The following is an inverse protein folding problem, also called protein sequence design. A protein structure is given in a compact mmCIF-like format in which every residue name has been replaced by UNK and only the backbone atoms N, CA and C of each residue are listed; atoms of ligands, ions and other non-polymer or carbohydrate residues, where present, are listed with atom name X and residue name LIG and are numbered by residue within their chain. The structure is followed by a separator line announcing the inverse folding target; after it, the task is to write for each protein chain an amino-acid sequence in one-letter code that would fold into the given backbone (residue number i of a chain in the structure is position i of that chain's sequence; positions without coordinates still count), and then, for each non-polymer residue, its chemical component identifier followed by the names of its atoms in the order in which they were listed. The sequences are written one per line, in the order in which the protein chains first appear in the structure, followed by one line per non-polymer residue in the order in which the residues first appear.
data_IF_902070285765
#
_entry.id   IF_902070285765
#
_cell.length_a   1.000
_cell.length_b   1.000
_cell.length_c   1.000
_cell.angle_alpha   90.00
_cell.angle_beta   90.00
_cell.angle_gamma   90.00
#
_symmetry.space_group_name_H-M   'P 1'
#
loop_
_entity.id
_entity.type
_entity.pdbx_description
1 polymer ?
#
# COMPACT_ATOMS: atom_id res chain seq x y z
N UNK A 1 10.51 -24.41 13.06
CA UNK A 1 10.87 -24.99 11.84
C UNK A 1 10.46 -23.63 10.73
N UNK A 2 10.95 -23.94 10.17
CA UNK A 2 10.94 -22.24 9.45
C UNK A 2 9.81 -22.89 8.30
N UNK A 3 8.80 -21.84 8.71
CA UNK A 3 7.90 -21.89 7.13
C UNK A 3 8.43 -20.59 6.01
N UNK A 4 8.62 -21.25 4.95
CA UNK A 4 9.18 -20.20 3.86
C UNK A 4 7.90 -19.74 3.39
N UNK A 5 7.30 -18.73 3.24
CA UNK A 5 6.15 -18.54 2.83
C UNK A 5 6.33 -18.10 0.82
N UNK A 6 5.87 -19.38 0.75
CA UNK A 6 5.90 -19.40 -1.25
C UNK A 6 5.01 -18.34 -1.59
N UNK A 7 5.79 -17.26 -2.64
CA UNK A 7 4.99 -16.07 -3.10
C UNK A 7 4.14 -17.15 -4.44
N UNK A 8 3.46 -17.93 -4.83
CA UNK A 8 3.18 -18.85 -5.68
C UNK A 8 1.72 -18.96 -5.44
N UNK A 9 0.93 -18.13 -6.22
CA UNK A 9 -0.23 -19.03 -7.03
C UNK A 9 -1.25 -17.41 -6.76
N UNK A 10 -1.79 -16.81 -7.57
CA UNK A 10 -2.63 -16.18 -8.16
C UNK A 10 -2.22 -15.55 -9.30
N UNK A 11 -2.57 -15.96 -10.28
CA UNK A 11 -2.34 -15.58 -12.14
C UNK A 11 -3.36 -14.45 -11.85
N UNK A 12 -2.62 -13.10 -11.75
CA UNK A 12 -3.16 -12.03 -12.39
C UNK A 12 -2.54 -11.96 -13.54
N UNK A 13 -3.24 -11.90 -15.01
CA UNK A 13 -3.30 -11.31 -16.12
C UNK A 13 -2.50 -10.20 -15.84
N UNK A 14 -1.75 -9.34 -16.45
CA UNK A 14 -0.77 -8.45 -16.77
C UNK A 14 -2.27 -7.41 -16.95
N UNK A 15 -2.37 -6.57 -16.39
CA UNK A 15 -3.73 -5.26 -16.59
C UNK A 15 -3.38 -4.60 -18.10
N UNK A 16 -1.90 -4.17 -18.51
CA UNK A 16 -1.69 -3.46 -19.83
C UNK A 16 -0.48 -4.90 -20.57
N UNK A 17 -0.40 -4.66 -21.83
CA UNK A 17 0.18 -5.60 -22.60
C UNK A 17 1.66 -4.74 -23.09
N UNK A 18 2.72 -4.73 -22.83
CA UNK A 18 4.23 -4.09 -23.87
C UNK A 18 3.92 -5.00 -25.21
N UNK A 19 2.86 -6.13 -25.68
CA UNK A 19 2.84 -6.36 -26.72
C UNK A 19 2.27 -5.21 -27.98
N UNK A 20 3.07 -4.08 -28.27
CA UNK A 20 2.36 -3.23 -28.75
C UNK A 20 3.54 -2.08 -29.33
N UNK A 21 3.97 -2.23 -28.32
CA UNK A 21 5.34 -1.17 -27.95
C UNK A 21 6.62 -1.15 -29.10
N UNK A 22 7.04 -0.48 -29.52
CA UNK A 22 8.23 -0.70 -30.19
C UNK A 22 9.78 -0.37 -29.35
N UNK A 23 10.76 -1.27 -29.41
CA UNK A 23 11.54 -1.57 -28.79
C UNK A 23 12.37 0.00 -27.82
N UNK A 24 11.79 0.82 -28.67
CA UNK A 24 12.64 2.47 -27.78
C UNK A 24 11.23 2.45 -26.86
N UNK A 25 10.30 2.39 -26.66
CA UNK A 25 8.94 2.26 -26.05
C UNK A 25 8.74 1.58 -24.96
N UNK A 26 10.01 0.18 -24.90
CA UNK A 26 9.47 -0.30 -24.05
C UNK A 26 10.59 -0.48 -23.36
N UNK A 27 12.21 0.31 -23.63
CA UNK A 27 13.12 0.60 -23.02
C UNK A 27 12.44 1.53 -21.80
N UNK A 28 12.11 2.91 -22.46
CA UNK A 28 11.32 3.74 -21.89
C UNK A 28 10.23 3.24 -20.70
N UNK A 29 9.42 2.23 -21.17
CA UNK A 29 8.62 1.63 -20.05
C UNK A 29 9.66 0.84 -18.95
N UNK A 30 10.59 0.18 -18.95
CA UNK A 30 11.72 -0.49 -18.45
C UNK A 30 12.29 0.65 -17.39
N UNK A 31 12.77 1.44 -18.05
CA UNK A 31 13.71 3.21 -17.20
C UNK A 31 12.67 3.47 -16.46
N UNK A 32 11.87 3.58 -16.38
CA UNK A 32 10.48 4.81 -15.67
C UNK A 32 10.06 3.44 -14.26
N UNK A 33 9.83 2.58 -14.75
CA UNK A 33 9.56 0.61 -13.84
C UNK A 33 11.03 0.99 -13.21
N UNK A 34 12.17 0.91 -13.14
CA UNK A 34 13.42 1.00 -12.54
C UNK A 34 13.50 2.49 -11.73
N UNK A 35 13.43 3.80 -12.18
CA UNK A 35 13.19 5.16 -11.51
C UNK A 35 12.30 5.03 -10.42
N UNK A 36 10.90 4.48 -10.62
CA UNK A 36 9.75 4.30 -9.88
C UNK A 36 10.34 3.37 -8.59
N UNK A 37 10.69 1.96 -8.95
CA UNK A 37 10.97 1.13 -7.61
C UNK A 37 12.00 1.74 -6.93
N UNK A 38 13.25 2.05 -7.33
CA UNK A 38 14.43 2.79 -6.60
C UNK A 38 13.50 3.87 -5.96
N UNK A 39 12.88 4.79 -6.95
CA UNK A 39 12.86 5.66 -5.56
C UNK A 39 11.45 4.96 -4.30
N UNK A 40 10.89 4.30 -4.35
CA UNK A 40 10.19 3.60 -3.59
C UNK A 40 10.82 3.01 -2.39
N UNK A 41 11.77 2.29 -3.10
CA UNK A 41 13.02 1.74 -1.93
C UNK A 41 13.65 2.40 -1.36
N UNK A 42 14.27 3.63 -1.83
CA UNK A 42 15.10 4.84 -1.23
C UNK A 42 14.04 5.32 -0.05
N UNK A 43 12.50 5.58 0.08
CA UNK A 43 11.81 6.29 0.49
C UNK A 43 11.49 5.54 1.76
N UNK A 44 11.14 3.76 1.22
CA UNK A 44 10.79 3.08 2.71
C UNK A 44 12.13 2.70 3.59
N UNK A 45 13.59 2.66 2.81
CA UNK A 45 14.23 2.12 3.91
C UNK A 45 15.06 3.99 4.22
N UNK A 46 14.40 5.29 4.12
CA UNK A 46 15.08 6.39 4.68
C UNK A 46 13.90 6.20 5.93
N UNK A 47 12.59 6.19 5.68
CA UNK A 47 11.63 6.22 6.91
C UNK A 47 11.43 5.14 7.79
N UNK A 48 12.24 3.71 7.28
CA UNK A 48 12.84 2.85 8.21
C UNK A 48 13.90 3.01 9.19
N UNK A 49 14.81 3.57 8.13
CA UNK A 49 16.23 4.05 9.52
C UNK A 49 15.78 5.25 10.47
N UNK A 50 14.65 6.08 10.30
CA UNK A 50 13.65 7.68 10.99
C UNK A 50 13.48 6.68 12.19
N UNK A 51 12.21 5.97 11.95
CA UNK A 51 11.78 5.52 13.05
C UNK A 51 12.85 4.26 14.29
N UNK A 52 13.75 3.66 13.55
CA UNK A 52 14.73 2.79 14.09
C UNK A 52 15.90 3.71 14.79
N UNK A 53 16.24 4.91 14.79
CA UNK A 53 16.82 5.91 16.00
C UNK A 53 16.43 7.44 15.75
N UNK A 54 15.43 7.30 16.44
CA UNK A 54 14.66 9.23 16.76
C UNK A 54 15.83 9.60 17.24
N UNK A 55 16.28 10.89 16.53
CA UNK A 55 17.69 11.82 16.75
C UNK A 55 18.93 11.21 16.81
N UNK A 56 19.50 10.23 15.95
CA UNK A 56 20.55 10.09 15.77
C UNK A 56 20.98 10.82 14.23
N UNK A 57 22.22 11.24 14.18
CA UNK A 57 22.78 12.23 12.93
C UNK A 57 22.75 11.64 11.96
N UNK A 58 22.16 10.44 11.70
CA UNK A 58 21.56 9.74 10.46
C UNK A 58 20.35 10.78 10.06
N UNK A 59 19.86 11.33 10.17
CA UNK A 59 19.11 12.22 9.46
C UNK A 59 19.95 13.48 8.24
N UNK A 60 21.41 13.21 9.20
CA UNK A 60 21.96 14.17 8.20
C UNK A 60 22.73 13.76 7.39
N UNK A 61 23.27 12.20 7.51
CA UNK A 61 23.86 11.26 6.77
C UNK A 61 23.32 10.81 5.25
N UNK A 62 22.19 10.62 4.97
CA UNK A 62 21.87 10.30 4.30
C UNK A 62 20.99 11.94 3.39
N UNK A 63 21.46 11.59 2.20
CA UNK A 63 21.29 12.98 1.36
C UNK A 63 19.59 12.53 1.09
N UNK A 64 18.86 13.98 0.80
CA UNK A 64 17.45 13.98 0.92
C UNK A 64 17.10 13.84 -0.58
N UNK A 65 16.26 12.76 -1.19
CA UNK A 65 16.14 12.00 -2.45
C UNK A 65 15.91 13.65 -3.28
N UNK A 66 16.91 13.83 -4.56
CA UNK A 66 16.88 15.10 -4.52
C UNK A 66 15.97 15.31 -5.41
N UNK A 67 14.92 14.63 -6.13
CA UNK A 67 14.16 15.35 -7.13
C UNK A 67 12.66 15.08 -5.95
N UNK A 68 12.39 16.40 -5.97
CA UNK A 68 10.64 16.56 -5.65
C UNK A 68 9.88 15.40 -6.14
N UNK A 69 8.88 15.14 -4.92
CA UNK A 69 8.06 13.93 -5.56
C UNK A 69 6.93 14.16 -7.00
N UNK A 70 7.20 15.59 -6.76
CA UNK A 70 6.28 16.42 -7.57
C UNK A 70 7.05 16.73 -9.04
N UNK A 71 8.16 16.78 -9.32
CA UNK A 71 8.93 16.26 -10.41
C UNK A 71 9.39 14.89 -11.14
N UNK A 72 9.48 14.30 -10.11
CA UNK A 72 9.17 12.87 -10.68
C UNK A 72 8.19 12.32 -11.25
N UNK A 73 7.10 12.67 -10.45
CA UNK A 73 5.58 12.59 -11.14
C UNK A 73 5.64 13.09 -12.12
N UNK A 74 5.80 14.09 -12.57
CA UNK A 74 5.56 14.91 -13.74
C UNK A 74 6.73 14.56 -15.02
N UNK A 75 7.48 14.37 -14.65
CA UNK A 75 8.43 13.67 -15.51
C UNK A 75 7.81 11.91 -16.31
N UNK A 76 7.01 11.47 -15.32
CA UNK A 76 6.48 9.82 -15.43
C UNK A 76 5.08 10.31 -16.63
N UNK A 77 4.34 11.65 -16.07
CA UNK A 77 3.37 12.11 -17.05
C UNK A 77 3.69 12.35 -18.15
N UNK A 78 4.91 13.14 -18.58
CA UNK A 78 5.54 13.79 -19.59
C UNK A 78 5.37 12.69 -20.86
N UNK A 79 6.66 11.43 -19.87
CA UNK A 79 6.81 10.34 -20.92
C UNK A 79 5.83 9.44 -21.31
N UNK A 80 5.15 8.82 -20.01
CA UNK A 80 4.36 7.50 -20.20
C UNK A 80 3.02 8.05 -20.38
N UNK A 81 2.70 9.52 -20.47
CA UNK A 81 1.36 10.00 -19.97
C UNK A 81 0.22 9.09 -18.70
N UNK A 82 1.45 8.93 -17.91
CA UNK A 82 0.34 8.10 -17.06
C UNK A 82 0.79 9.44 -15.32
N UNK A 83 -0.59 9.39 -14.95
CA UNK A 83 0.13 9.83 -13.29
C UNK A 83 0.32 9.72 -12.20
N UNK A 84 0.46 8.46 -11.89
CA UNK A 84 0.75 7.94 -10.96
C UNK A 84 1.43 6.46 -11.27
N UNK A 85 2.45 6.39 -9.49
CA UNK A 85 3.81 5.11 -10.18
C UNK A 85 2.99 4.18 -9.62
N UNK A 86 1.92 3.98 -9.36
CA UNK A 86 0.71 2.64 -8.58
C UNK A 86 0.46 1.79 -9.87
N UNK A 87 0.59 2.67 -11.39
CA UNK A 87 -0.28 2.08 -12.71
C UNK A 87 0.84 1.86 -12.98
N UNK A 88 1.84 2.07 -13.63
CA UNK A 88 3.51 1.73 -14.05
C UNK A 88 3.90 -0.01 -13.86
N UNK A 89 3.64 -0.39 -12.62
CA UNK A 89 3.91 -1.55 -12.13
C UNK A 89 2.86 -2.61 -12.83
N UNK A 90 1.92 -2.13 -12.80
CA UNK A 90 0.67 -3.09 -13.65
C UNK A 90 0.77 -3.08 -15.43
N UNK A 91 1.84 -2.36 -15.75
CA UNK A 91 1.65 -2.70 -17.24
C UNK A 91 2.48 -3.38 -17.92
N UNK A 92 3.22 -4.28 -17.16
CA UNK A 92 3.84 -5.18 -17.38
C UNK A 92 4.36 -6.40 -16.70
N UNK A 93 3.50 -7.38 -15.95
CA UNK A 93 4.27 -8.40 -14.94
C UNK A 93 5.50 -8.68 -14.71
N UNK A 94 5.67 -9.28 -16.02
CA UNK A 94 6.81 -9.91 -16.13
C UNK A 94 7.58 -8.64 -15.91
N UNK A 95 8.15 -7.90 -16.98
CA UNK A 95 8.83 -6.82 -16.71
C UNK A 95 8.73 -6.18 -15.66
N UNK A 96 8.01 -5.73 -14.64
CA UNK A 96 7.48 -5.78 -13.13
C UNK A 96 8.79 -6.36 -11.96
N UNK A 97 8.29 -7.81 -12.24
CA UNK A 97 8.77 -8.67 -11.64
C UNK A 97 10.48 -8.83 -11.81
N UNK A 98 10.66 -8.52 -13.39
CA UNK A 98 12.16 -8.54 -13.53
C UNK A 98 13.00 -7.48 -12.73
N UNK A 99 12.25 -5.77 -12.91
CA UNK A 99 13.21 -5.10 -12.72
C UNK A 99 13.35 -5.41 -10.98
N UNK A 100 11.93 -5.65 -10.40
CA UNK A 100 12.10 -5.40 -8.71
C UNK A 100 12.59 -6.76 -8.51
N UNK A 101 12.83 -7.63 -8.90
CA UNK A 101 14.33 -8.62 -8.53
C UNK A 101 15.48 -8.35 -8.76
N UNK A 102 16.17 -7.07 -9.20
CA UNK A 102 16.81 -6.47 -9.69
C UNK A 102 17.72 -5.08 -8.97
N UNK A 103 16.25 -4.90 -8.42
CA UNK A 103 16.86 -3.33 -7.28
C UNK A 103 17.31 -3.72 -5.92
N UNK A 104 18.30 -4.13 -5.85
CA UNK A 104 18.94 -4.09 -4.12
C UNK A 104 17.82 -3.97 -3.07
N UNK A 105 17.42 -4.71 -2.04
CA UNK A 105 17.03 -4.30 -1.04
C UNK A 105 18.19 -3.66 0.75
N UNK A 106 17.81 -2.91 0.64
CA UNK A 106 18.54 -2.24 1.88
C UNK A 106 17.73 -2.18 3.22
N UNK A 107 18.68 -2.86 3.95
CA UNK A 107 18.20 -3.38 5.37
C UNK A 107 19.04 -2.65 6.69
N UNK A 108 19.94 -2.31 6.59
CA UNK A 108 21.18 -1.91 7.15
C UNK A 108 21.05 -0.29 7.49
N UNK A 109 20.87 0.11 8.11
CA UNK A 109 21.08 1.69 8.51
C UNK A 109 22.56 2.87 8.53
N UNK A 110 23.36 1.36 8.95
CA UNK A 110 24.61 1.90 8.80
C UNK A 110 25.48 1.83 7.41
N UNK A 111 24.45 1.07 6.42
CA UNK A 111 25.48 1.14 4.89
C UNK A 111 25.41 1.83 4.04
N UNK A 112 25.94 3.22 4.19
CA UNK A 112 25.68 4.61 3.52
C UNK A 112 26.39 4.13 2.15
N UNK A 113 27.07 3.25 2.13
CA UNK A 113 27.37 2.79 0.51
C UNK A 113 26.53 2.12 -0.03
N UNK A 114 25.72 1.01 0.20
CA UNK A 114 24.39 0.92 -0.25
C UNK A 114 23.42 1.80 -0.50
N UNK A 115 22.95 2.37 -0.02
CA UNK A 115 22.11 3.23 -0.06
C UNK A 115 22.64 4.59 -1.15
N UNK A 116 24.08 5.17 -1.24
CA UNK A 116 24.47 5.69 -2.11
C UNK A 116 24.45 5.30 -3.65
N UNK A 117 24.76 3.50 -3.86
CA UNK A 117 24.74 2.70 -4.78
C UNK A 117 23.36 2.74 -5.15
N UNK A 118 22.54 2.91 -4.66
CA UNK A 118 20.59 2.76 -5.20
C UNK A 118 19.92 4.03 -5.28
N UNK A 119 20.97 5.17 -4.78
CA UNK A 119 20.30 6.56 -5.25
C UNK A 119 21.19 6.81 -6.88
N UNK A 120 22.18 6.54 -6.90
CA UNK A 120 23.67 6.22 -8.14
C UNK A 120 22.36 5.97 -9.34
N UNK A 121 21.70 5.05 -8.97
CA UNK A 121 21.01 3.68 -9.93
C UNK A 121 19.58 4.90 -9.98
N UNK A 122 19.25 5.16 -9.40
CA UNK A 122 18.07 6.25 -9.27
C UNK A 122 18.16 7.51 -10.26
N UNK A 123 19.35 7.92 -9.95
CA UNK A 123 19.82 9.71 -10.63
C UNK A 123 20.15 9.18 -12.03
N UNK A 124 20.35 8.22 -12.62
CA UNK A 124 20.82 7.50 -14.20
C UNK A 124 19.43 6.71 -14.47
N UNK A 125 18.65 6.35 -13.65
CA UNK A 125 17.39 6.10 -14.53
C UNK A 125 16.28 7.15 -14.50
N UNK A 126 16.51 7.99 -13.63
CA UNK A 126 15.80 9.34 -14.20
C UNK A 126 16.46 10.03 -14.98
N UNK A 127 17.72 10.17 -15.10
CA UNK A 127 18.11 10.83 -16.29
C UNK A 127 18.00 10.20 -17.56
N UNK A 128 17.95 9.26 -17.22
CA UNK A 128 18.11 7.88 -18.94
C UNK A 128 16.45 7.96 -19.16
N UNK A 129 15.34 8.15 -18.08
CA UNK A 129 14.05 8.99 -18.60
C UNK A 129 13.86 10.01 -18.73
N UNK A 130 14.18 11.30 -18.39
CA UNK A 130 14.41 12.71 -19.30
C UNK A 130 14.76 12.63 -20.48
N UNK A 131 16.09 11.99 -21.11
CA UNK A 131 16.20 11.65 -22.47
C UNK A 131 15.26 10.82 -23.31
N UNK A 132 14.72 9.95 -22.39
CA UNK A 132 13.98 9.08 -23.45
C UNK A 132 12.84 9.47 -24.44
N UNK A 133 12.68 8.68 -25.37
CA UNK A 133 11.39 9.16 -26.09
C UNK A 133 9.81 8.78 -25.31
N UNK A 134 9.20 9.73 -25.76
CA UNK A 134 7.94 9.71 -25.00
C UNK A 134 7.51 8.50 -25.75
N UNK A 135 6.12 7.87 -24.65
CA UNK A 135 5.63 6.67 -25.65
C UNK A 135 4.34 7.52 -26.91
N UNK A 136 4.46 7.08 -27.57
CA UNK A 136 3.90 7.66 -29.01
C UNK A 136 2.12 7.35 -28.30
N UNK A 137 1.52 5.84 -28.02
CA UNK A 137 0.56 5.88 -27.09
C UNK A 137 0.86 5.09 -25.45
N UNK A 138 0.05 6.25 -24.99
CA UNK A 138 -0.14 5.45 -23.74
C UNK A 138 -0.61 3.83 -23.75
N UNK A 139 0.14 3.05 -22.17
CA UNK A 139 -0.03 1.97 -22.03
C UNK A 139 -1.70 1.43 -22.59
N UNK A 140 -1.52 0.31 -23.80
CA UNK A 140 -2.94 -0.16 -24.67
C UNK A 140 -3.39 -1.11 -23.45
N UNK A 141 -4.40 -1.11 -22.41
CA UNK A 141 -4.92 -2.49 -22.33
C UNK A 141 -5.94 -2.95 -23.01
N UNK A 142 -6.52 -4.32 -23.21
CA UNK A 142 -7.40 -4.62 -24.41
C UNK A 142 -8.65 -3.87 -24.20
N UNK A 143 -8.83 -3.65 -22.91
CA UNK A 143 -10.36 -2.63 -22.69
C UNK A 143 -10.44 -1.43 -21.90
N UNK A 144 -10.60 -0.03 -22.94
CA UNK A 144 -10.52 1.09 -22.67
C UNK A 144 -11.45 1.63 -21.71
N UNK A 145 -12.37 1.35 -21.99
CA UNK A 145 -13.61 1.64 -20.96
C UNK A 145 -13.39 1.10 -19.23
N UNK A 146 -12.71 -0.43 -19.42
CA UNK A 146 -12.71 -0.93 -17.79
C UNK A 146 -11.44 -0.08 -17.70
N UNK A 147 -10.66 0.68 -17.88
CA UNK A 147 -9.56 1.30 -17.70
C UNK A 147 -9.65 2.80 -17.22
N UNK A 148 -10.42 3.75 -17.83
CA UNK A 148 -11.26 5.01 -16.79
C UNK A 148 -11.64 5.19 -15.69
N UNK A 149 -12.22 3.78 -15.40
CA UNK A 149 -13.25 2.96 -14.36
C UNK A 149 -11.64 2.76 -12.75
N UNK A 150 -11.24 1.30 -13.54
CA UNK A 150 -9.68 1.40 -13.05
C UNK A 150 -8.91 2.42 -12.35
N UNK A 151 -8.34 3.05 -13.39
CA UNK A 151 -7.48 4.10 -12.36
C UNK A 151 -8.25 4.96 -11.56
N UNK A 152 -9.53 5.37 -12.23
CA UNK A 152 -9.84 6.06 -11.13
C UNK A 152 -10.32 5.80 -10.18
N UNK A 153 -10.28 4.70 -10.18
CA UNK A 153 -10.91 3.50 -8.71
C UNK A 153 -9.90 3.43 -7.81
N UNK A 154 -8.50 3.36 -8.65
CA UNK A 154 -6.92 3.19 -7.33
C UNK A 154 -6.36 4.24 -7.13
N UNK A 155 -7.17 5.80 -8.09
CA UNK A 155 -6.63 6.54 -6.94
C UNK A 155 -7.82 7.36 -6.67
N UNK A 156 -8.92 6.95 -6.48
CA UNK A 156 -9.93 7.18 -5.52
C UNK A 156 -9.88 6.01 -3.98
N UNK A 157 -9.09 4.62 -4.22
CA UNK A 157 -8.65 3.85 -3.13
C UNK A 157 -7.74 4.59 -2.41
N UNK A 158 -6.01 5.30 -3.45
CA UNK A 158 -5.72 5.67 -2.53
C UNK A 158 -5.20 7.00 -2.00
N UNK A 159 -6.28 8.24 -2.57
CA UNK A 159 -6.77 9.17 -1.89
C UNK A 159 -7.72 8.53 -0.21
N UNK A 160 -8.41 8.26 -0.06
CA UNK A 160 -8.94 7.40 0.67
C UNK A 160 -7.78 6.75 1.80
N UNK A 161 -7.07 6.01 1.58
CA UNK A 161 -6.15 5.26 2.03
C UNK A 161 -5.31 6.65 2.63
N UNK A 162 -4.62 7.71 2.06
CA UNK A 162 -4.52 8.70 2.45
C UNK A 162 -4.75 9.81 3.64
N UNK A 163 -5.98 9.80 3.25
CA UNK A 163 -6.68 10.60 4.03
C UNK A 163 -7.29 10.07 5.24
N UNK A 164 -6.91 8.64 5.33
CA UNK A 164 -7.40 7.73 6.61
C UNK A 164 -6.05 8.12 7.49
N UNK A 165 -6.44 7.93 8.73
CA UNK A 165 -5.37 8.22 9.92
C UNK A 165 -4.94 6.66 10.48
N UNK A 166 -6.64 6.02 10.52
CA UNK A 166 -6.31 4.35 11.16
C UNK A 166 -6.96 3.57 9.84
N UNK A 167 -6.13 2.54 10.01
CA UNK A 167 -6.72 1.59 9.00
C UNK A 167 -6.52 -0.09 9.64
N UNK A 168 -7.77 -0.80 9.58
CA UNK A 168 -8.01 -1.84 10.17
C UNK A 168 -8.75 -2.94 9.52
N UNK A 169 -8.00 -4.10 9.75
CA UNK A 169 -9.04 -5.32 9.27
C UNK A 169 -9.89 -5.71 10.59
N UNK A 170 -11.00 -6.03 10.56
CA UNK A 170 -11.48 -6.13 11.74
C UNK A 170 -12.80 -7.30 11.60
N UNK A 171 -12.63 -8.15 12.33
CA UNK A 171 -14.11 -9.46 12.25
C UNK A 171 -15.11 -9.01 13.22
N UNK A 172 -16.63 -9.08 12.86
CA UNK A 172 -17.53 -8.91 13.73
C UNK A 172 -17.41 -10.02 14.58
N UNK A 173 -17.54 -9.57 15.66
CA UNK A 173 -17.98 -10.08 17.38
C UNK A 173 -19.21 -9.83 17.90
N UNK A 174 -19.53 -10.96 18.45
CA UNK A 174 -21.24 -10.83 19.38
C UNK A 174 -20.65 -9.92 20.54
N UNK A 175 -21.04 -9.02 20.70
CA UNK A 175 -20.41 -7.86 22.25
C UNK A 175 -20.79 -8.52 23.01
N UNK A 176 -21.66 -9.86 23.43
CA UNK A 176 -21.70 -10.71 24.59
C UNK A 176 -20.60 -11.53 25.14
N UNK A 177 -19.74 -11.64 24.08
CA UNK A 177 -18.25 -12.53 24.51
C UNK A 177 -17.12 -11.63 25.21
N UNK A 178 -17.83 -10.02 25.43
CA UNK A 178 -16.68 -9.30 25.91
C UNK A 178 -17.24 -9.41 27.13
N UNK A 179 -16.51 -9.51 28.59
CA UNK A 179 -16.80 -8.99 29.59
C UNK A 179 -17.30 -7.45 30.14
N UNK A 180 -17.85 -7.36 31.36
CA UNK A 180 -18.35 -6.05 31.50
C UNK A 180 -17.60 -5.05 31.50
N UNK A 181 -15.93 -5.19 32.05
CA UNK A 181 -15.07 -4.00 31.60
C UNK A 181 -14.51 -4.19 30.47
N UNK A 182 -14.49 -4.86 29.52
CA UNK A 182 -14.10 -4.50 28.22
C UNK A 182 -14.99 -3.75 27.45
N UNK A 183 -16.34 -4.44 27.75
CA UNK A 183 -17.18 -3.14 27.64
C UNK A 183 -17.20 -2.02 27.84
N UNK A 184 -17.15 -1.94 28.93
CA UNK A 184 -16.84 -0.16 29.50
C UNK A 184 -15.67 0.39 28.81
N UNK A 185 -14.40 -0.25 28.58
CA UNK A 185 -13.44 0.70 28.09
C UNK A 185 -13.43 0.63 26.86
N UNK A 186 -14.26 -0.06 25.72
CA UNK A 186 -13.64 0.18 24.38
C UNK A 186 -15.21 0.81 24.18
N UNK A 187 -16.89 0.51 24.29
CA UNK A 187 -17.99 0.88 23.69
C UNK A 187 -18.08 2.19 24.04
N UNK A 188 -18.76 2.85 23.66
CA UNK A 188 -19.07 4.09 24.23
C UNK A 188 -20.46 3.89 25.34
N UNK A 189 -20.83 4.34 26.21
CA UNK A 189 -22.15 3.81 27.17
C UNK A 189 -23.60 3.95 26.56
N UNK A 190 -23.55 4.67 25.00
CA UNK A 190 -25.37 4.48 24.54
C UNK A 190 -24.59 3.40 23.01
N UNK A 191 -23.81 2.92 23.61
CA UNK A 191 -23.16 1.92 22.33
C UNK A 191 -24.57 0.67 21.95
N UNK A 192 -25.94 0.41 21.86
CA UNK A 192 -27.05 -0.33 21.83
C UNK A 192 -26.75 -1.78 20.94
N UNK A 193 -26.04 -1.63 19.68
CA UNK A 193 -25.97 -2.84 18.64
C UNK A 193 -25.29 -4.12 19.24
N UNK A 194 -25.55 -5.22 19.09
CA UNK A 194 -24.98 -7.01 19.30
C UNK A 194 -23.80 -6.83 18.80
N UNK A 195 -23.64 -6.61 17.72
CA UNK A 195 -22.41 -7.04 17.15
C UNK A 195 -21.24 -5.71 17.35
N UNK A 196 -20.29 -6.31 17.46
CA UNK A 196 -19.19 -5.50 17.63
C UNK A 196 -18.01 -5.50 16.52
N UNK A 197 -16.79 -4.47 16.33
CA UNK A 197 -15.47 -4.37 15.48
C UNK A 197 -14.42 -5.24 15.88
N UNK A 198 -13.86 -6.07 15.87
CA UNK A 198 -12.60 -6.73 16.80
C UNK A 198 -11.74 -7.00 16.01
N UNK A 199 -10.25 -5.54 16.02
CA UNK A 199 -9.15 -5.38 15.15
C UNK A 199 -8.40 -6.31 15.29
N UNK A 200 -8.23 -7.15 13.64
CA UNK A 200 -7.38 -8.71 13.69
C UNK A 200 -6.09 -7.53 13.60
N UNK A 201 -6.36 -6.86 12.71
CA UNK A 201 -4.35 -6.74 11.88
C UNK A 201 -4.91 -5.12 11.26
N UNK A 202 -3.73 -4.15 11.40
CA UNK A 202 -4.05 -3.25 10.62
C UNK A 202 -2.59 -1.99 10.50
N UNK A 203 -2.81 -1.11 10.13
CA UNK A 203 -1.91 -0.11 9.00
C UNK A 203 -1.90 1.40 10.07
N UNK A 204 -0.78 1.73 9.37
CA UNK A 204 -0.95 3.44 10.53
C UNK A 204 -0.92 3.09 11.96
N UNK A 205 -2.10 4.38 12.34
CA UNK A 205 -2.19 4.67 13.93
C UNK A 205 -3.37 3.70 14.46
N UNK A 206 -3.07 1.98 14.40
CA UNK A 206 -3.95 1.81 15.35
C UNK A 206 -4.70 1.89 16.34
N UNK A 207 -5.93 2.00 16.81
CA UNK A 207 -7.18 2.12 17.85
C UNK A 207 -6.85 1.09 18.79
N UNK A 208 -7.72 1.15 19.21
CA UNK A 208 -8.68 0.17 20.45
C UNK A 208 -8.56 -1.49 19.64
N UNK A 209 -8.87 -2.42 20.74
CA UNK A 209 -8.62 -3.55 19.96
C UNK A 209 -10.32 -3.99 19.57
N UNK A 210 -11.42 -3.28 20.91
CA UNK A 210 -12.57 -3.76 19.82
C UNK A 210 -13.43 -1.75 19.57
N UNK A 211 -14.25 -2.11 18.81
CA UNK A 211 -15.03 -0.97 18.33
C UNK A 211 -16.60 -1.13 18.33
N UNK A 212 -17.12 0.04 18.36
CA UNK A 212 -18.45 -0.21 17.98
C UNK A 212 -19.09 -0.31 16.49
N UNK A 213 -19.63 -0.99 15.75
CA UNK A 213 -20.28 -0.94 14.89
C UNK A 213 -20.79 0.60 14.50
N UNK A 214 -20.93 1.39 13.78
CA UNK A 214 -21.69 2.58 13.52
C UNK A 214 -23.03 1.95 12.18
N UNK A 215 -22.95 1.29 11.60
CA UNK A 215 -23.19 0.35 10.84
C UNK A 215 -24.37 -0.42 11.63
N UNK A 216 -26.22 -0.67 11.57
CA UNK A 216 -26.64 -1.57 12.06
C UNK A 216 -26.85 -2.86 10.96
N UNK A 217 -26.05 -3.98 11.63
CA UNK A 217 -26.07 -5.49 10.75
C UNK A 217 -26.88 -6.23 11.35
N UNK A 218 -27.72 -7.13 10.66
CA UNK A 218 -28.88 -7.83 11.03
C UNK A 218 -28.21 -9.15 11.34
N UNK A 219 -28.84 -10.32 11.77
CA UNK A 219 -28.05 -11.48 12.05
C UNK A 219 -28.25 -12.43 10.79
N UNK A 220 -28.62 -11.95 9.75
CA UNK A 220 -28.93 -12.70 8.30
C UNK A 220 -27.80 -12.50 7.47
N UNK A 221 -27.53 -10.99 8.27
CA UNK A 221 -26.04 -10.14 7.21
C UNK A 221 -24.74 -10.72 7.67
N UNK A 222 -24.63 -10.79 8.92
CA UNK A 222 -23.48 -11.42 9.27
C UNK A 222 -23.27 -12.64 9.59
N UNK A 223 -24.63 -13.91 9.51
CA UNK A 223 -24.40 -14.97 9.40
C UNK A 223 -23.96 -15.45 7.21
N UNK A 224 -23.86 -14.39 6.35
CA UNK A 224 -23.87 -14.47 5.09
C UNK A 224 -22.87 -13.45 4.46
N UNK A 225 -22.24 -12.70 5.40
CA UNK A 225 -21.18 -11.82 4.96
C UNK A 225 -20.00 -12.32 5.02
N UNK A 226 -18.51 -12.14 4.18
CA UNK A 226 -17.55 -12.22 4.63
C UNK A 226 -17.39 -11.72 6.79
N UNK A 227 -17.04 -12.41 7.84
CA UNK A 227 -16.57 -12.36 9.17
C UNK A 227 -15.67 -11.16 9.14
N UNK A 228 -15.09 -10.36 8.20
CA UNK A 228 -13.93 -9.75 7.75
C UNK A 228 -14.19 -8.53 7.15
N UNK A 229 -14.06 -7.18 7.49
CA UNK A 229 -14.11 -6.67 6.68
C UNK A 229 -12.91 -5.04 6.98
N UNK A 230 -12.41 -3.95 5.97
CA UNK A 230 -11.68 -3.49 5.97
C UNK A 230 -12.26 -2.00 6.61
N UNK A 231 -12.04 -1.90 7.26
CA UNK A 231 -12.81 -0.16 7.72
C UNK A 231 -11.29 1.16 8.02
N UNK A 232 -11.76 2.59 7.28
CA UNK A 232 -10.89 3.24 7.04
C UNK A 232 -11.41 4.31 8.01
N UNK A 233 -10.17 4.89 9.20
CA UNK A 233 -10.70 5.63 10.09
C UNK A 233 -10.10 7.53 10.00
N UNK A 234 -10.86 8.53 10.23
CA UNK A 234 -10.25 9.73 10.74
C UNK A 234 -9.53 9.40 11.60
N UNK A 235 -8.93 10.89 11.81
CA UNK A 235 -8.22 11.74 13.28
C UNK A 235 -8.61 11.62 14.18
N UNK A 236 -10.19 11.42 13.96
CA UNK A 236 -11.45 11.64 15.52
C UNK A 236 -11.60 9.98 15.73
N UNK A 237 -11.01 9.17 14.72
CA UNK A 237 -11.75 7.67 15.46
C UNK A 237 -13.27 7.72 14.31
N UNK A 238 -13.48 8.16 14.02
CA UNK A 238 -14.71 8.52 12.72
C UNK A 238 -14.62 7.37 11.54
N UNK A 239 -15.79 6.86 11.40
CA UNK A 239 -16.26 5.73 10.05
C UNK A 239 -15.71 6.89 8.75
N UNK A 240 -14.94 6.43 8.33
CA UNK A 240 -14.96 7.24 6.70
C UNK A 240 -15.37 6.00 6.09
N UNK A 241 -15.46 4.88 5.95
CA UNK A 241 -15.61 3.86 4.88
C UNK A 241 -15.39 2.56 5.86
N UNK A 242 -15.84 1.17 5.15
CA UNK A 242 -16.20 0.00 5.32
C UNK A 242 -16.35 -0.97 4.33
N UNK A 243 -15.72 -1.87 4.05
CA UNK A 243 -15.68 -2.43 2.88
C UNK A 243 -15.16 -4.25 2.34
N UNK A 244 -15.94 -4.77 2.38
CA UNK A 244 -16.05 -6.01 2.82
C UNK A 244 -14.60 -6.82 2.05
N UNK A 245 -14.33 -7.55 2.95
CA UNK A 245 -12.92 -8.30 2.99
C UNK A 245 -12.83 -9.02 1.31
N UNK A 246 -13.94 -9.78 0.71
CA UNK A 246 -14.25 -10.20 -0.67
C UNK A 246 -14.01 -9.23 -1.27
N UNK A 247 -14.44 -7.60 -0.99
CA UNK A 247 -14.18 -6.38 -1.98
C UNK A 247 -12.71 -5.57 -1.60
N UNK A 248 -12.36 -6.18 -0.93
CA UNK A 248 -11.07 -5.11 -0.34
C UNK A 248 -9.91 -5.84 -1.31
N UNK A 249 -9.70 -6.96 -2.17
CA UNK A 249 -8.77 -7.06 -2.57
C UNK A 249 -7.68 -5.93 -3.03
N UNK A 250 -8.22 -4.98 -3.87
CA UNK A 250 -7.36 -3.87 -4.44
C UNK A 250 -6.94 -3.19 -3.04
N UNK A 251 -7.47 -2.96 -2.56
CA UNK A 251 -7.34 -2.30 -1.39
C UNK A 251 -6.10 -2.65 -0.24
N UNK A 252 -6.10 -3.79 0.28
CA UNK A 252 -4.76 -4.74 0.53
C UNK A 252 -3.76 -4.85 -0.31
N UNK A 253 -4.20 -4.65 -1.76
CA UNK A 253 -3.10 -4.89 -2.43
C UNK A 253 -2.23 -3.76 -2.29
N UNK A 254 -3.05 -2.40 -2.26
CA UNK A 254 -2.24 -1.11 -2.26
C UNK A 254 -2.05 -0.66 -0.64
N UNK A 255 -2.50 -1.49 0.31
CA UNK A 255 -1.74 -0.99 1.68
C UNK A 255 -0.54 -1.55 1.93
N UNK A 256 -0.27 -2.72 0.87
CA UNK A 256 0.94 -3.63 1.56
C UNK A 256 0.59 -4.48 2.65
N UNK A 257 1.66 -4.57 3.79
CA UNK A 257 1.35 -5.96 4.49
C UNK A 257 0.84 -5.10 5.76
N UNK A 258 0.40 -5.42 6.71
CA UNK A 258 -0.24 -4.87 7.73
C UNK A 258 0.76 -4.78 9.09
N UNK A 259 1.14 -3.46 9.69
CA UNK A 259 2.04 -2.83 10.59
C UNK A 259 1.73 -3.69 12.11
N UNK A 260 0.43 -3.81 12.37
CA UNK A 260 0.40 -4.19 13.57
C UNK A 260 -0.57 -5.29 13.53
N UNK A 261 -0.90 -5.76 14.82
CA UNK A 261 -2.22 -7.04 15.19
C UNK A 261 -1.94 -6.94 16.71
N UNK A 262 -3.43 -7.07 17.34
CA UNK A 262 -3.27 -7.73 18.72
C UNK A 262 -2.71 -9.10 19.15
N UNK A 263 -2.12 -9.02 19.95
CA UNK A 263 -2.20 -10.75 20.55
C UNK A 263 -3.20 -11.41 21.07
N UNK A 264 -2.90 -13.00 21.50
CA UNK A 264 -4.00 -13.86 22.68
C UNK A 264 -4.27 -12.78 23.60
N UNK A 265 -3.47 -11.97 24.59
CA UNK A 265 -3.98 -11.03 25.64
C UNK A 265 -4.67 -9.82 25.71
N UNK A 266 -4.61 -9.57 24.36
CA UNK A 266 -5.47 -7.66 23.98
C UNK A 266 -4.64 -7.09 23.64
N UNK A 267 -3.11 -7.50 23.77
CA UNK A 267 -1.63 -6.57 23.51
C UNK A 267 -1.65 -5.88 22.16
N UNK A 268 -1.37 -4.78 21.76
CA UNK A 268 -1.43 -3.99 20.25
C UNK A 268 0.75 -4.84 19.89
N UNK A 269 0.52 -5.35 19.22
CA UNK A 269 1.90 -5.85 18.80
C UNK A 269 2.36 -5.50 17.41
N UNK A 270 4.09 -5.00 17.09
CA UNK A 270 4.11 -4.51 16.03
C UNK A 270 4.33 -5.64 15.09
N UNK A 271 4.01 -6.00 14.12
CA UNK A 271 4.24 -6.71 12.77
C UNK A 271 5.98 -6.71 12.32
N UNK A 272 6.68 -7.60 12.50
CA UNK A 272 7.89 -7.12 11.96
C UNK A 272 7.94 -7.72 10.62
#
# INVERSE_FOLDING_TARGET
MLTIISLAGLLASPLYSANGYSPSERRTLQTALEMSLQYAELNRFQQSCLEQQPGSEVAKTYPVIPVDIQQHNLLLQQKLKMSELSSIALIDGKMTRFVQRNIPKLTDCENSQSYQSLLDNYELSHFSLEIATELKQAPQSADANNQRLAAAKVTEIQQLIDRSHSIALVTVSDRELLTVIEQANYLHLNYNNRYIFKVEQGWKHITATYMGMHIAVDDDTVASTAAEWLIFLDQNKHFIQAVNKNDAALHLRLLAKPEWKFDNKGNLVRLN
#
